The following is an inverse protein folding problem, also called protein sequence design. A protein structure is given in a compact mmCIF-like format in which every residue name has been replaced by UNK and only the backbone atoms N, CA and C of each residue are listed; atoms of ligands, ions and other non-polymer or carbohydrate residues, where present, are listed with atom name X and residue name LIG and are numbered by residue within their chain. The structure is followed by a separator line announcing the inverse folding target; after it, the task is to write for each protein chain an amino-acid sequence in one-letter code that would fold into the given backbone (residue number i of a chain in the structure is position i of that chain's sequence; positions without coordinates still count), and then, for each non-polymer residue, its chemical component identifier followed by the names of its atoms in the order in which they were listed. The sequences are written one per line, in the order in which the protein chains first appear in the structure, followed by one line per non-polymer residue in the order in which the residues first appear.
data_IF_840079550368
#
_entry.id   IF_840079550368
#
_cell.length_a   1.000
_cell.length_b   1.000
_cell.length_c   1.000
_cell.angle_alpha   90.00
_cell.angle_beta   90.00
_cell.angle_gamma   90.00
#
_symmetry.space_group_name_H-M   'P 1'
#
loop_
_entity.id
_entity.type
_entity.pdbx_description
1 polymer ?
#
# COMPACT_ATOMS: atom_id res chain seq x y z
N UNK A 1 -0.77 -21.61 -19.72
CA UNK A 1 -1.11 -20.79 -18.68
C UNK A 1 0.52 -20.28 -18.16
N UNK A 2 1.03 -19.22 -18.56
CA UNK A 2 2.14 -19.45 -19.16
C UNK A 2 3.22 -17.99 -17.59
N UNK A 3 3.29 -18.51 -16.62
CA UNK A 3 3.51 -17.50 -15.41
C UNK A 3 5.38 -17.42 -15.29
N UNK A 4 5.47 -16.14 -15.42
CA UNK A 4 6.49 -15.52 -15.07
C UNK A 4 7.20 -15.52 -14.10
N UNK A 5 7.95 -16.43 -13.55
CA UNK A 5 9.00 -16.36 -12.07
C UNK A 5 10.38 -16.35 -12.80
N UNK A 6 10.90 -16.18 -11.11
CA UNK A 6 12.53 -16.12 -11.01
C UNK A 6 12.98 -16.07 -12.07
N UNK A 7 13.00 -14.77 -12.66
CA UNK A 7 13.86 -14.63 -13.66
C UNK A 7 15.07 -13.59 -12.78
N UNK A 8 16.33 -14.19 -13.25
CA UNK A 8 17.57 -14.12 -12.25
C UNK A 8 18.48 -13.50 -13.03
N UNK A 9 19.36 -12.48 -13.51
CA UNK A 9 20.15 -11.88 -13.99
C UNK A 9 20.71 -10.80 -13.60
N UNK A 10 22.22 -10.72 -12.87
CA UNK A 10 22.77 -9.37 -12.67
C UNK A 10 23.19 -8.55 -13.45
N UNK A 11 23.20 -8.71 -14.94
CA UNK A 11 23.22 -7.69 -15.29
C UNK A 11 22.55 -7.36 -17.14
N UNK A 12 21.39 -7.97 -16.68
CA UNK A 12 20.15 -7.14 -17.09
C UNK A 12 19.45 -5.82 -16.63
N UNK A 13 20.28 -5.05 -18.19
CA UNK A 13 19.48 -3.49 -17.79
C UNK A 13 18.09 -3.19 -18.80
N UNK A 14 17.81 -4.11 -19.41
CA UNK A 14 16.41 -3.64 -19.98
C UNK A 14 15.44 -5.35 -20.38
N UNK A 15 14.59 -5.13 -20.05
CA UNK A 15 13.15 -6.51 -20.04
C UNK A 15 12.18 -6.01 -21.19
N UNK A 16 12.27 -6.13 -22.07
CA UNK A 16 10.68 -5.62 -23.01
C UNK A 16 10.09 -7.30 -23.27
N UNK A 17 8.75 -6.99 -22.88
CA UNK A 17 7.61 -8.35 -23.06
C UNK A 17 7.21 -7.98 -24.22
N UNK A 18 7.06 -8.56 -25.38
CA UNK A 18 6.37 -8.07 -26.38
C UNK A 18 5.14 -9.67 -27.07
N UNK A 19 3.92 -9.27 -27.19
CA UNK A 19 2.78 -10.55 -27.64
C UNK A 19 2.84 -11.02 -26.35
N UNK A 20 3.01 -11.25 -25.79
CA UNK A 20 2.78 -12.45 -23.94
C UNK A 20 1.47 -12.21 -23.94
N UNK A 21 1.31 -14.22 -23.38
CA UNK A 21 -0.03 -14.34 -22.46
C UNK A 21 0.43 -14.68 -21.27
N UNK A 22 1.02 -13.48 -20.67
CA UNK A 22 1.08 -13.69 -19.22
C UNK A 22 0.03 -13.19 -17.97
N UNK A 23 -0.78 -14.28 -17.74
CA UNK A 23 -1.77 -14.16 -16.80
C UNK A 23 -1.49 -13.20 -15.09
N UNK A 24 -0.66 -13.86 -15.47
CA UNK A 24 0.10 -13.06 -13.55
C UNK A 24 1.50 -13.56 -13.53
N UNK A 25 1.82 -12.15 -12.82
CA UNK A 25 3.62 -11.42 -12.67
C UNK A 25 3.38 -11.91 -10.93
N UNK A 26 4.40 -12.68 -10.70
CA UNK A 26 4.64 -13.21 -9.39
C UNK A 26 5.40 -12.04 -8.50
N UNK A 27 4.98 -11.88 -7.18
CA UNK A 27 5.80 -10.52 -6.89
C UNK A 27 7.01 -10.59 -6.72
N UNK A 28 8.10 -12.04 -6.42
CA UNK A 28 9.28 -12.23 -7.04
C UNK A 28 9.71 -12.06 -8.27
N UNK A 29 9.34 -11.97 -9.21
CA UNK A 29 9.45 -12.51 -10.69
C UNK A 29 10.52 -10.82 -11.36
N UNK A 30 10.66 -10.14 -10.61
CA UNK A 30 12.25 -9.49 -10.93
C UNK A 30 12.67 -9.23 -9.73
N UNK A 31 12.51 -9.74 -8.23
CA UNK A 31 13.52 -9.19 -7.18
C UNK A 31 14.72 -9.74 -7.72
N UNK A 32 14.88 -10.37 -8.45
CA UNK A 32 16.61 -11.32 -8.51
C UNK A 32 17.44 -9.94 -9.65
N UNK A 33 16.22 -8.59 -10.22
CA UNK A 33 16.98 -7.79 -11.39
C UNK A 33 17.42 -6.18 -10.56
N UNK A 34 18.35 -6.76 -10.06
CA UNK A 34 19.04 -5.48 -9.43
C UNK A 34 19.08 -4.26 -10.28
N UNK A 35 19.69 -4.25 -11.43
CA UNK A 35 20.29 -3.38 -12.64
C UNK A 35 19.45 -3.74 -13.35
N UNK A 36 17.90 -3.69 -13.46
CA UNK A 36 17.16 -3.49 -14.23
C UNK A 36 16.75 -1.87 -14.07
N UNK A 37 17.13 -1.03 -15.80
CA UNK A 37 15.83 0.28 -15.70
C UNK A 37 15.09 0.49 -16.62
N UNK A 38 14.84 -0.36 -17.28
CA UNK A 38 14.15 -0.67 -18.54
C UNK A 38 13.01 -1.36 -18.35
N UNK A 39 11.80 -1.22 -18.12
CA UNK A 39 11.11 -2.69 -18.21
C UNK A 39 9.82 -2.27 -19.05
N UNK A 40 9.63 -2.49 -20.14
CA UNK A 40 8.36 -2.08 -21.13
C UNK A 40 7.59 -3.83 -21.19
N UNK A 41 5.97 -3.56 -20.91
CA UNK A 41 5.14 -4.79 -21.08
C UNK A 41 3.86 -4.11 -21.97
N UNK A 42 4.06 -4.68 -23.56
CA UNK A 42 3.39 -3.90 -24.28
C UNK A 42 2.22 -5.01 -24.70
N UNK A 43 0.98 -4.49 -25.10
CA UNK A 43 -0.42 -5.28 -25.41
C UNK A 43 -0.64 -5.84 -24.30
N UNK A 44 -1.51 -5.80 -23.84
CA UNK A 44 -2.78 -6.18 -23.00
C UNK A 44 -4.15 -5.55 -23.14
N UNK A 45 -4.97 -6.66 -24.12
CA UNK A 45 -6.13 -5.89 -24.43
C UNK A 45 -7.33 -5.41 -23.31
N UNK A 46 -6.65 -5.63 -21.67
CA UNK A 46 -7.03 -5.13 -20.42
C UNK A 46 -6.36 -4.64 -19.65
N UNK A 47 -5.00 -3.19 -19.92
CA UNK A 47 -4.53 -2.67 -19.47
C UNK A 47 -4.23 -1.43 -20.38
N UNK A 48 -5.19 -0.66 -20.24
CA UNK A 48 -4.48 0.92 -20.41
C UNK A 48 -3.32 1.81 -20.15
N UNK A 49 -2.37 1.77 -20.32
CA UNK A 49 -0.92 2.07 -19.57
C UNK A 49 -0.43 2.09 -20.94
N UNK A 50 -0.47 3.18 -21.68
CA UNK A 50 0.26 3.60 -22.88
C UNK A 50 1.75 3.99 -23.14
N UNK A 51 2.06 4.73 -21.70
CA UNK A 51 3.20 5.35 -21.75
C UNK A 51 3.75 5.13 -20.13
N UNK A 52 3.99 4.18 -19.65
CA UNK A 52 4.67 3.76 -18.25
C UNK A 52 6.13 3.73 -18.86
N UNK A 53 7.09 4.43 -18.71
CA UNK A 53 8.70 4.67 -18.36
C UNK A 53 8.83 4.39 -16.89
N UNK A 54 9.15 3.08 -16.71
CA UNK A 54 8.96 2.61 -14.90
C UNK A 54 10.91 2.41 -14.62
N UNK A 55 11.33 3.36 -13.52
CA UNK A 55 13.15 3.88 -13.08
C UNK A 55 12.31 2.35 -12.14
N UNK A 56 13.78 1.64 -11.86
CA UNK A 56 13.37 0.95 -11.14
C UNK A 56 13.31 0.78 -9.68
N UNK A 57 13.63 1.71 -9.39
CA UNK A 57 13.04 2.73 -7.59
C UNK A 57 11.60 2.45 -7.94
N UNK A 58 10.41 1.90 -8.81
CA UNK A 58 9.23 2.57 -8.61
C UNK A 58 8.55 1.01 -9.25
N UNK A 59 8.75 -0.09 -9.49
CA UNK A 59 8.99 -1.38 -9.90
C UNK A 59 7.88 -2.13 -8.25
N UNK A 60 8.08 -1.79 -7.14
CA UNK A 60 7.05 -1.90 -6.21
C UNK A 60 5.77 -1.31 -6.63
N UNK A 61 5.73 -0.35 -6.45
CA UNK A 61 4.47 0.51 -6.69
C UNK A 61 3.82 -0.06 -8.17
N UNK A 62 4.03 -0.13 -9.08
CA UNK A 62 3.61 -0.76 -10.12
C UNK A 62 2.96 -2.57 -10.06
N UNK A 63 4.01 -3.09 -9.28
CA UNK A 63 3.48 -4.23 -8.98
C UNK A 63 2.35 -4.42 -8.05
N UNK A 64 1.60 -3.14 -7.13
CA UNK A 64 1.19 -3.09 -5.91
C UNK A 64 0.09 -2.40 -6.91
N UNK A 65 0.45 -1.90 -7.81
CA UNK A 65 -0.97 -1.75 -8.61
C UNK A 65 -1.58 -2.40 -9.60
N UNK A 66 -0.90 -3.38 -10.09
CA UNK A 66 -0.95 -4.30 -11.02
C UNK A 66 -1.72 -5.49 -10.31
N UNK A 67 -1.02 -5.82 -9.03
CA UNK A 67 -2.71 -6.68 -8.15
C UNK A 67 -3.58 -5.84 -7.89
N UNK A 68 -3.85 -4.93 -7.29
CA UNK A 68 -4.92 -3.84 -7.48
C UNK A 68 -5.59 -4.54 -8.47
N UNK A 69 -5.57 -4.00 -9.85
CA UNK A 69 -6.14 -3.97 -10.99
C UNK A 69 -6.78 -5.51 -11.66
N UNK A 70 -5.80 -6.28 -10.97
CA UNK A 70 -5.89 -7.91 -11.62
C UNK A 70 -7.00 -8.20 -10.57
N UNK A 71 -7.17 -7.90 -9.10
CA UNK A 71 -8.33 -8.34 -8.19
C UNK A 71 -9.61 -7.96 -8.71
N UNK A 72 -9.50 -6.58 -9.22
CA UNK A 72 -10.58 -5.82 -9.62
C UNK A 72 -11.26 -6.68 -11.01
N UNK A 73 -10.79 -6.84 -11.64
CA UNK A 73 -11.21 -8.01 -12.92
C UNK A 73 -11.48 -9.35 -12.41
N UNK A 74 -10.93 -10.12 -11.01
CA UNK A 74 -11.58 -11.16 -10.84
C UNK A 74 -13.02 -11.19 -10.19
N UNK A 75 -13.42 -9.94 -9.98
CA UNK A 75 -15.12 -9.37 -8.78
C UNK A 75 -14.61 -9.70 -7.67
N UNK A 76 -14.59 -8.05 -7.41
CA UNK A 76 -14.87 -8.10 -5.82
C UNK A 76 -16.39 -7.69 -5.40
N UNK A 77 -16.65 -9.13 -4.47
CA UNK A 77 -17.70 -8.69 -3.68
C UNK A 77 -18.27 -7.38 -3.47
N UNK A 78 -19.66 -7.37 -3.48
CA UNK A 78 -20.61 -5.86 -3.02
C UNK A 78 -21.00 -6.48 -1.48
N UNK A 79 -20.29 -5.39 -0.48
CA UNK A 79 -21.35 -5.25 0.71
C UNK A 79 -21.98 -4.36 0.36
N UNK A 80 -22.99 -5.00 1.20
CA UNK A 80 -24.34 -3.47 1.36
C UNK A 80 -23.66 -3.39 3.05
N UNK A 81 -23.29 -2.34 3.07
CA UNK A 81 -23.14 -1.72 4.56
C UNK A 81 -24.21 -1.12 4.92
N UNK A 82 -25.33 -1.76 5.70
CA UNK A 82 -25.72 -0.92 6.80
C UNK A 82 -24.95 0.38 7.69
N UNK A 83 -23.70 0.13 7.63
CA UNK A 83 -23.35 1.31 8.24
C UNK A 83 -22.02 2.01 7.66
N UNK A 84 -22.76 3.27 7.34
CA UNK A 84 -21.54 3.78 6.74
C UNK A 84 -20.74 4.34 7.68
N UNK A 85 -19.40 4.17 7.15
CA UNK A 85 -17.80 4.91 7.59
C UNK A 85 -17.55 6.54 7.67
N UNK A 86 -17.46 6.75 8.86
CA UNK A 86 -17.46 7.96 8.75
C UNK A 86 -16.36 9.03 8.08
N UNK A 87 -14.90 7.76 7.96
CA UNK A 87 -14.11 8.36 7.01
C UNK A 87 -13.67 7.42 6.02
N UNK A 88 -13.41 7.25 4.67
CA UNK A 88 -12.11 6.69 4.17
C UNK A 88 -11.34 6.29 4.25
N UNK A 89 -10.53 7.00 4.80
CA UNK A 89 -9.29 6.40 5.77
C UNK A 89 -9.01 7.49 6.71
N UNK A 90 -8.28 6.41 7.82
CA UNK A 90 -7.43 7.06 9.16
C UNK A 90 -5.94 6.79 8.93
N UNK A 91 -5.11 7.93 9.15
CA UNK A 91 -3.79 8.25 8.78
C UNK A 91 -2.96 7.98 10.20
N UNK A 92 -2.32 6.52 9.98
CA UNK A 92 -1.03 6.02 11.52
C UNK A 92 0.02 6.93 10.91
N UNK A 93 1.15 8.00 11.54
CA UNK A 93 2.45 8.06 11.66
C UNK A 93 2.91 8.60 12.65
N UNK A 94 4.59 9.04 12.82
CA UNK A 94 4.82 9.57 14.00
C UNK A 94 5.09 11.14 13.63
N UNK A 95 4.72 11.83 15.01
CA UNK A 95 5.18 12.81 14.46
C UNK A 95 5.84 14.17 14.00
N UNK A 96 7.36 13.32 13.52
CA UNK A 96 8.37 13.61 12.85
C UNK A 96 8.15 13.61 11.36
N UNK A 97 6.68 12.77 10.81
CA UNK A 97 6.48 12.74 9.36
C UNK A 97 5.17 13.94 9.26
N UNK A 98 4.60 14.71 10.11
CA UNK A 98 3.82 15.62 10.60
C UNK A 98 3.61 16.37 8.83
N UNK A 99 4.63 16.72 8.60
CA UNK A 99 4.59 17.90 7.67
C UNK A 99 4.24 17.49 6.54
N UNK A 100 4.93 16.21 6.36
CA UNK A 100 4.59 15.55 4.89
C UNK A 100 3.56 14.84 4.44
N UNK A 101 2.84 14.12 5.82
CA UNK A 101 1.01 13.94 6.07
C UNK A 101 0.17 15.02 5.92
N UNK A 102 0.67 15.88 6.31
CA UNK A 102 -0.25 17.04 6.50
C UNK A 102 -0.51 18.08 4.55
N UNK A 103 0.91 18.37 4.34
CA UNK A 103 0.69 19.05 3.05
C UNK A 103 1.31 18.42 1.87
N UNK A 104 1.29 16.96 1.88
CA UNK A 104 1.03 15.71 0.85
C UNK A 104 0.08 15.08 0.49
N UNK A 105 0.03 14.25 1.74
CA UNK A 105 -0.86 13.07 1.80
C UNK A 105 -2.16 13.45 2.15
N UNK A 106 -2.29 14.56 3.07
CA UNK A 106 -3.59 14.22 3.11
C UNK A 106 -4.52 15.70 2.01
N UNK A 107 -3.66 16.61 1.64
CA UNK A 107 -4.05 17.67 0.86
C UNK A 107 -4.49 17.52 -0.63
N UNK A 108 -3.51 15.80 -0.98
CA UNK A 108 -4.05 14.89 -2.23
C UNK A 108 -5.40 14.86 -2.43
N UNK A 109 -5.13 13.52 -0.98
CA UNK A 109 -6.54 12.58 -0.68
C UNK A 109 -7.84 13.06 -0.74
N UNK A 110 -7.80 14.84 0.33
CA UNK A 110 -9.13 15.63 0.43
C UNK A 110 -9.05 16.42 -1.08
N UNK A 111 -8.00 16.65 -1.88
CA UNK A 111 -8.66 17.56 -2.88
C UNK A 111 -9.22 16.84 -4.06
N UNK A 112 -9.41 15.21 -3.80
CA UNK A 112 -9.88 14.32 -4.60
C UNK A 112 -11.47 13.67 -4.15
N UNK A 113 -11.42 14.76 -2.54
CA UNK A 113 -13.06 14.96 -1.58
C UNK A 113 -12.60 13.55 -1.32
N UNK A 114 -11.57 12.24 -0.64
CA UNK A 114 -11.64 11.45 0.32
C UNK A 114 -11.70 11.74 1.75
N UNK A 115 -12.86 11.90 2.59
CA UNK A 115 -12.79 11.73 4.40
C UNK A 115 -11.84 11.24 4.61
N UNK A 116 -10.39 11.84 5.06
CA UNK A 116 -9.41 11.28 6.16
C UNK A 116 -9.14 11.69 7.16
N UNK A 117 -8.91 10.70 8.42
CA UNK A 117 -8.40 11.27 9.78
C UNK A 117 -7.63 11.28 10.16
N UNK A 118 -6.66 11.98 10.94
CA UNK A 118 -4.98 12.04 11.77
C UNK A 118 -5.56 12.46 12.79
N UNK A 119 -4.82 11.70 13.79
CA UNK A 119 -4.56 11.92 15.42
C UNK A 119 -4.52 13.32 15.88
N UNK A 120 -3.98 14.27 15.57
CA UNK A 120 -3.38 15.29 15.40
C UNK A 120 -4.56 16.37 15.85
N UNK A 121 -5.10 15.84 14.48
CA UNK A 121 -6.25 16.72 14.59
C UNK A 121 -7.90 16.60 14.98
N UNK A 122 -7.77 15.36 14.63
CA UNK A 122 -9.28 14.24 15.07
C UNK A 122 -10.11 13.81 16.11
N UNK A 123 -8.87 14.10 17.19
CA UNK A 123 -8.84 13.19 18.54
C UNK A 123 -9.64 14.01 19.31
N UNK A 124 -10.87 12.54 20.08
CA UNK A 124 -11.49 13.94 20.92
C UNK A 124 -10.75 13.88 22.23
N UNK A 125 -11.03 15.16 23.01
CA UNK A 125 -10.36 16.05 24.13
C UNK A 125 -10.81 14.89 25.40
N UNK A 126 -9.44 14.41 26.05
CA UNK A 126 -10.12 13.65 27.22
C UNK A 126 -9.91 12.14 27.36
N UNK A 127 -9.94 11.74 25.69
CA UNK A 127 -9.86 10.02 25.54
C UNK A 127 -8.69 9.87 25.68
N UNK A 128 -8.42 8.69 26.01
CA UNK A 128 -6.71 7.95 25.82
C UNK A 128 -6.37 8.21 24.42
N UNK A 129 -5.17 7.80 23.95
CA UNK A 129 -4.61 7.63 22.74
C UNK A 129 -5.43 6.50 22.07
N UNK A 130 -5.32 5.47 22.68
CA UNK A 130 -5.23 4.03 22.84
C UNK A 130 -6.90 3.87 22.37
N UNK A 131 -7.94 4.52 22.81
CA UNK A 131 -9.46 4.74 22.70
C UNK A 131 -9.51 5.33 21.61
N UNK A 132 -9.31 6.33 21.50
CA UNK A 132 -8.98 7.33 20.13
C UNK A 132 -8.42 6.59 19.24
N UNK A 133 -7.55 5.74 18.95
CA UNK A 133 -7.12 5.31 17.82
C UNK A 133 -8.04 4.16 17.72
N UNK A 134 -8.18 3.20 18.10
CA UNK A 134 -9.36 2.09 17.91
C UNK A 134 -10.86 2.98 18.05
N UNK A 135 -11.06 3.94 18.09
CA UNK A 135 -12.64 4.50 17.56
C UNK A 135 -12.20 4.94 16.26
N UNK A 136 -11.61 5.44 16.01
CA UNK A 136 -10.15 6.05 14.62
C UNK A 136 -10.46 4.92 13.34
N UNK A 137 -10.22 4.05 13.95
CA UNK A 137 -9.99 2.48 13.18
C UNK A 137 -11.10 1.86 13.14
N UNK A 138 -11.91 1.92 13.65
CA UNK A 138 -12.95 1.55 13.60
C UNK A 138 -14.34 2.59 13.07
N UNK A 139 -14.26 3.56 13.22
CA UNK A 139 -15.17 4.67 12.13
C UNK A 139 -14.33 4.16 10.62
N UNK A 140 -12.61 3.82 10.44
CA UNK A 140 -12.38 4.48 9.02
C UNK A 140 -12.71 2.88 8.22
N UNK A 141 -12.66 3.35 6.79
CA UNK A 141 -12.99 2.34 6.11
C UNK A 141 -11.69 1.39 5.69
N UNK A 142 -10.59 2.17 5.61
CA UNK A 142 -8.93 2.20 4.95
C UNK A 142 -8.58 2.66 6.45
N UNK A 143 -7.09 1.68 6.64
CA UNK A 143 -6.39 2.44 7.96
C UNK A 143 -4.76 2.65 6.74
N UNK A 144 -4.04 3.91 6.77
CA UNK A 144 -3.24 4.29 5.78
C UNK A 144 -2.14 4.20 6.73
N UNK A 145 -0.70 3.42 6.80
CA UNK A 145 0.29 3.43 8.11
C UNK A 145 1.21 3.86 7.26
N UNK A 146 2.09 5.12 7.54
CA UNK A 146 3.07 5.74 7.31
C UNK A 146 4.28 5.15 7.96
N UNK A 147 5.05 4.74 7.33
CA UNK A 147 6.42 3.90 7.72
C UNK A 147 7.35 4.74 7.57
N UNK A 148 8.68 5.15 8.43
CA UNK A 148 9.48 5.79 8.32
C UNK A 148 10.04 5.31 9.44
N UNK A 149 12.03 5.62 9.11
CA UNK A 149 12.42 5.43 10.04
C UNK A 149 12.46 5.80 11.64
N UNK A 150 11.79 7.15 11.76
CA UNK A 150 11.07 8.01 12.65
C UNK A 150 10.17 7.03 13.45
N UNK A 151 9.22 6.48 12.67
CA UNK A 151 7.98 6.07 13.08
C UNK A 151 8.30 4.34 13.28
N UNK A 152 9.56 4.07 13.17
CA UNK A 152 9.83 2.50 14.04
C UNK A 152 10.66 2.50 14.97
N UNK A 153 11.01 4.15 15.61
CA UNK A 153 11.42 4.05 16.87
C UNK A 153 10.64 4.73 17.82
N UNK A 154 9.49 4.94 17.07
CA UNK A 154 8.29 5.28 17.97
C UNK A 154 7.35 4.65 18.88
N UNK A 155 6.66 5.35 19.57
CA UNK A 155 5.77 3.97 20.37
C UNK A 155 5.26 3.09 19.12
N UNK A 156 4.57 3.38 18.32
CA UNK A 156 4.38 2.37 16.80
C UNK A 156 4.92 0.84 17.29
N UNK A 157 6.32 0.94 17.19
CA UNK A 157 6.68 -0.48 17.68
C UNK A 157 6.28 -1.34 18.64
N UNK A 158 5.50 -0.86 19.77
CA UNK A 158 4.86 -1.30 20.67
C UNK A 158 3.41 -1.68 20.09
N UNK A 159 2.75 -1.16 19.25
CA UNK A 159 1.21 -1.04 18.50
C UNK A 159 1.17 -2.26 17.49
N UNK A 160 2.46 -2.12 16.52
CA UNK A 160 1.93 -3.06 15.64
C UNK A 160 2.01 -4.48 15.40
N UNK A 161 1.13 -5.22 16.34
CA UNK A 161 0.98 -6.54 16.40
C UNK A 161 -0.66 -6.35 15.87
N UNK A 162 -0.92 -5.73 17.18
CA UNK A 162 -2.50 -6.33 17.39
C UNK A 162 -3.58 -5.25 17.13
N UNK A 163 -3.40 -4.04 16.66
CA UNK A 163 -4.21 -3.49 15.74
C UNK A 163 -4.70 -3.87 14.21
N UNK A 164 -3.31 -3.97 14.07
CA UNK A 164 -2.75 -4.10 12.18
C UNK A 164 -3.78 -5.54 12.03
N UNK A 165 -3.05 -6.34 12.97
CA UNK A 165 -3.37 -7.92 12.95
C UNK A 165 -4.71 -7.73 12.90
N UNK A 166 -5.42 -7.62 14.09
CA UNK A 166 -6.99 -7.78 14.39
C UNK A 166 -7.57 -6.89 13.18
N UNK A 167 -7.62 -5.30 12.58
CA UNK A 167 -8.13 -5.55 11.21
C UNK A 167 -7.85 -6.03 10.23
N UNK A 168 -6.40 -6.66 9.87
CA UNK A 168 -6.34 -7.76 8.77
C UNK A 168 -7.23 -8.83 9.58
N UNK A 169 -7.39 -9.63 10.07
CA UNK A 169 -8.34 -10.88 10.55
C UNK A 169 -9.72 -10.26 10.37
N UNK A 170 -10.30 -9.18 10.53
CA UNK A 170 -11.27 -8.83 10.83
C UNK A 170 -11.86 -8.61 8.84
N UNK A 171 -11.04 -7.90 8.68
CA UNK A 171 -11.21 -7.00 7.44
C UNK A 171 -10.01 -7.52 6.34
N UNK A 172 -9.12 -8.19 6.52
CA UNK A 172 -8.71 -8.85 5.43
C UNK A 172 -7.55 -7.98 5.04
N UNK A 173 -6.81 -8.62 4.38
CA UNK A 173 -5.47 -7.66 3.99
C UNK A 173 -5.55 -6.33 3.22
N UNK A 174 -6.52 -5.96 2.80
CA UNK A 174 -6.43 -5.14 1.67
C UNK A 174 -7.16 -3.63 2.90
N UNK A 175 -7.15 -3.81 4.00
CA UNK A 175 -8.10 -2.91 4.99
C UNK A 175 -6.66 -1.49 5.47
N UNK A 176 -5.19 -2.72 5.34
CA UNK A 176 -4.12 -1.86 5.50
C UNK A 176 -3.70 -1.45 3.85
N UNK A 177 -3.38 -0.05 4.03
CA UNK A 177 -2.50 0.66 2.78
C UNK A 177 -0.94 0.93 3.80
N UNK A 178 0.02 0.29 3.27
CA UNK A 178 1.45 0.32 3.65
C UNK A 178 2.26 1.52 3.38
N UNK A 179 2.32 2.46 3.56
CA UNK A 179 3.58 3.35 3.02
C UNK A 179 4.89 3.58 3.52
N UNK A 180 5.89 3.32 2.66
CA UNK A 180 7.22 3.62 2.83
C UNK A 180 7.43 5.25 2.48
N UNK A 181 7.60 5.46 4.04
CA UNK A 181 8.35 7.38 3.45
C UNK A 181 9.77 7.18 3.54
N UNK A 182 10.67 6.51 4.38
CA UNK A 182 11.90 6.50 4.40
C UNK A 182 12.50 4.75 4.23
N UNK A 183 13.41 5.04 4.30
CA UNK A 183 14.07 3.61 4.87
C UNK A 183 14.77 3.39 6.00
N UNK A 184 14.24 2.58 6.48
CA UNK A 184 14.48 1.84 8.12
C UNK A 184 15.66 1.16 8.10
N UNK A 185 16.16 1.74 9.10
CA UNK A 185 17.71 1.27 9.62
C UNK A 185 17.46 0.25 10.13
N UNK A 186 18.77 -0.89 9.70
CA UNK A 186 18.91 -2.42 10.10
C UNK A 186 18.63 -2.72 11.85
N UNK A 187 18.82 -1.54 12.79
CA UNK A 187 18.95 -1.32 14.09
C UNK A 187 17.47 -0.85 14.89
N UNK A 188 16.87 -0.78 14.10
CA UNK A 188 15.19 -0.31 14.08
C UNK A 188 13.99 -1.36 13.37
N UNK A 189 15.00 -2.42 12.64
CA UNK A 189 14.56 -3.25 11.92
C UNK A 189 13.70 -4.53 13.10
N UNK A 190 12.62 -4.42 13.78
CA UNK A 190 12.41 -5.57 14.52
C UNK A 190 11.63 -6.72 13.61
N UNK A 191 11.60 -8.03 14.37
CA UNK A 191 10.91 -9.27 13.61
C UNK A 191 9.17 -8.75 13.05
N UNK A 192 8.96 -8.12 14.10
CA UNK A 192 7.29 -7.80 13.66
C UNK A 192 7.56 -6.73 12.65
N UNK A 193 8.05 -5.74 12.46
CA UNK A 193 8.24 -4.93 11.16
C UNK A 193 8.95 -5.80 10.11
N UNK A 194 9.51 -6.53 10.50
CA UNK A 194 10.34 -7.21 9.39
C UNK A 194 8.78 -8.12 8.83
N UNK A 195 8.18 -8.74 9.63
CA UNK A 195 6.85 -9.79 9.36
C UNK A 195 6.15 -9.03 8.60
N UNK A 196 5.63 -7.93 9.18
CA UNK A 196 4.40 -7.10 8.40
C UNK A 196 4.88 -6.19 6.98
N UNK A 197 5.99 -6.00 7.03
CA UNK A 197 6.58 -5.44 5.45
C UNK A 197 6.55 -6.88 4.75
N UNK A 198 6.89 -7.67 4.81
CA UNK A 198 7.44 -9.21 3.92
C UNK A 198 5.82 -9.84 3.30
N UNK A 199 4.86 -9.54 4.55
CA UNK A 199 3.78 -9.84 4.29
C UNK A 199 2.45 -9.03 3.68
N UNK A 200 2.99 -7.69 3.47
CA UNK A 200 2.08 -6.88 3.24
C UNK A 200 2.51 -5.86 1.88
N UNK A 201 1.98 -5.96 1.03
CA UNK A 201 2.36 -5.04 -0.12
C UNK A 201 2.11 -3.93 -0.09
N UNK A 202 3.49 -2.93 -0.16
CA UNK A 202 3.70 -1.61 0.54
C UNK A 202 4.22 -0.41 -0.61
N UNK A 203 3.40 0.05 -0.77
CA UNK A 203 3.82 1.35 -1.73
C UNK A 203 4.92 2.49 -1.34
N UNK A 204 6.06 2.92 -2.24
CA UNK A 204 7.16 3.47 -1.85
C UNK A 204 7.22 4.43 -2.35
N UNK A 205 7.39 5.76 -1.41
CA UNK A 205 7.46 7.07 -1.67
C UNK A 205 8.79 7.24 -2.55
N UNK A 206 8.88 8.27 -2.92
CA UNK A 206 10.21 9.04 -3.62
C UNK A 206 9.64 9.84 -4.48
N UNK A 207 10.22 11.20 -3.73
CA UNK A 207 10.40 12.05 -5.35
C UNK A 207 10.85 12.58 -6.28
N UNK A 208 10.18 12.64 -7.58
CA UNK A 208 10.46 12.79 -8.95
C UNK A 208 10.19 11.76 -9.77
N UNK A 209 11.17 10.99 -10.52
CA UNK A 209 10.12 10.10 -11.32
C UNK A 209 9.38 8.78 -11.35
N UNK A 210 8.38 8.69 -11.52
CA UNK A 210 7.21 8.05 -10.69
C UNK A 210 6.91 8.13 -9.33
N UNK A 211 6.84 8.77 -8.83
CA UNK A 211 5.79 9.97 -7.67
C UNK A 211 4.18 10.02 -8.53
N UNK A 212 4.08 10.18 -9.64
CA UNK A 212 2.57 10.01 -10.25
C UNK A 212 1.95 8.95 -10.06
N UNK A 213 3.09 7.79 -10.08
CA UNK A 213 2.55 5.77 -10.00
C UNK A 213 2.43 6.00 -8.79
N UNK A 214 3.12 6.34 -7.36
CA UNK A 214 2.70 6.44 -6.45
C UNK A 214 1.05 6.91 -5.93
N UNK A 215 1.40 8.23 -6.31
CA UNK A 215 -0.15 8.88 -5.85
C UNK A 215 -1.07 7.98 -6.79
N UNK A 216 -1.17 7.64 -7.50
CA UNK A 216 -1.98 7.25 -8.43
C UNK A 216 -2.67 5.83 -7.55
N UNK A 217 -1.28 4.80 -7.17
CA UNK A 217 -1.63 3.81 -6.48
C UNK A 217 -2.56 3.94 -5.33
N UNK A 218 -2.07 5.20 -4.35
CA UNK A 218 -2.87 5.39 -3.33
C UNK A 218 -4.34 5.81 -3.29
N UNK A 219 -4.46 6.89 -4.51
CA UNK A 219 -5.88 7.22 -4.69
C UNK A 219 -6.58 6.41 -5.22
N UNK A 220 -6.06 5.40 -5.67
CA UNK A 220 -6.72 3.68 -6.13
C UNK A 220 -7.32 2.55 -5.04
N UNK A 221 -6.03 3.05 -4.09
CA UNK A 221 -6.38 1.85 -3.07
C UNK A 221 -7.16 2.80 -2.12
N UNK A 222 -7.32 3.90 -2.12
CA UNK A 222 -8.26 4.22 -0.51
C UNK A 222 -9.49 4.45 -1.64
N UNK A 223 -10.24 4.86 -2.35
CA UNK A 223 -11.65 5.09 -2.88
C UNK A 223 -12.19 3.77 -3.32
N UNK A 224 -11.51 2.61 -3.22
CA UNK A 224 -11.73 1.54 -3.53
C UNK A 224 -12.51 0.55 -2.02
N UNK A 225 -13.93 -0.36 -1.97
CA UNK A 225 -14.45 -0.71 -1.04
C UNK A 225 -13.67 -2.35 -0.85
N UNK A 226 -13.33 -2.77 0.60
CA UNK A 226 -12.79 -4.18 0.65
C UNK A 226 -13.97 -4.43 1.19
N UNK A 227 -14.36 -5.98 0.16
CA UNK A 227 -15.68 -6.19 1.38
C UNK A 227 -15.19 -7.81 1.36
N UNK A 228 -14.19 -7.78 2.47
CA UNK A 228 -13.23 -9.16 2.93
C UNK A 228 -13.13 -10.66 2.13
N UNK A 229 -12.33 -10.99 2.83
CA UNK A 229 -11.60 -12.30 2.61
C UNK A 229 -12.30 -13.25 2.70
N UNK A 230 -12.37 -14.57 2.07
CA UNK A 230 -13.03 -16.00 2.90
C UNK A 230 -12.77 -16.29 4.43
N UNK A 231 -13.31 -16.44 5.43
CA UNK A 231 -13.45 -17.16 6.57
C UNK A 231 -12.83 -18.81 5.81
N UNK A 232 -11.98 -19.18 6.58
CA UNK A 232 -11.42 -20.57 6.13
C UNK A 232 -12.30 -21.46 5.10
N UNK A 233 -11.19 -21.74 3.95
CA UNK A 233 -11.39 -22.84 2.95
C UNK A 233 -10.46 -23.65 3.91
N UNK A 234 -10.37 -25.17 4.51
CA UNK A 234 -9.28 -25.99 4.31
C UNK A 234 -8.83 -26.42 3.42
#
# INVERSE_FOLDING_TARGET
MDTFRNVSNNNLTSLVFTNNSIEDLTADAFQELNDLRHLEISHERKLNISTLKICNANIRNLVYLLRVNAWKRKGYAIFNSSESCEYDAFVIYCDSDRQWVHYDLLNRLEEIGLKVCVHQRDFDIGESIIDNIAKYVGKSWKIIVVMSNNFTKSEWCQWEVDFVQERRRRHGKEALILIMHSQIDSSHMTTSIRSLLDTTPHLQYQKGLGEDLFWSAIMKAVKKPLKHPPVSVL
#
